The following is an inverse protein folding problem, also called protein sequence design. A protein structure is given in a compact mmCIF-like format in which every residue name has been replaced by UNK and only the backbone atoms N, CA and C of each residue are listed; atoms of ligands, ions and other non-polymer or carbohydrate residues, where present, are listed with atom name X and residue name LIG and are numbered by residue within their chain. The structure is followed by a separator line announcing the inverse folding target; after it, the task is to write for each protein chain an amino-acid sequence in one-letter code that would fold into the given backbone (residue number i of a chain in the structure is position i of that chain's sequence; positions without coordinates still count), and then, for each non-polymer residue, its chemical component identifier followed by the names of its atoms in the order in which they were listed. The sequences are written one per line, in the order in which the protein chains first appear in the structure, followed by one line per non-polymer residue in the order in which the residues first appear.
data_IF_976429275545
#
_entry.id   IF_976429275545
#
_cell.length_a   1.000
_cell.length_b   1.000
_cell.length_c   1.000
_cell.angle_alpha   90.00
_cell.angle_beta   90.00
_cell.angle_gamma   90.00
#
_symmetry.space_group_name_H-M   'P 1'
#
loop_
_entity.id
_entity.type
_entity.pdbx_description
1 polymer ?
#
# COMPACT_ATOMS: atom_id res chain seq x y z
N UNK A 1 0.33 -17.49 4.94
CA UNK A 1 1.22 -16.21 5.70
C UNK A 1 0.31 -15.05 6.14
N UNK A 2 0.81 -14.99 7.80
CA UNK A 2 0.32 -13.72 8.21
C UNK A 2 0.86 -12.80 7.68
N UNK A 3 -0.19 -11.69 7.81
CA UNK A 3 0.26 -10.16 6.83
C UNK A 3 0.40 -9.41 8.19
N UNK A 4 1.19 -8.70 8.66
CA UNK A 4 1.49 -7.25 9.34
C UNK A 4 1.70 -6.20 8.73
N UNK A 5 0.83 -5.29 9.73
CA UNK A 5 0.98 -3.82 9.02
C UNK A 5 0.63 -2.94 10.38
N UNK A 6 1.50 -1.44 10.60
CA UNK A 6 1.01 -0.90 12.06
C UNK A 6 -0.19 -0.44 11.56
N UNK A 7 -1.53 -0.08 12.16
CA UNK A 7 -2.30 1.00 11.83
C UNK A 7 -2.04 2.46 13.23
N UNK A 8 -1.51 3.72 12.74
CA UNK A 8 -1.71 4.73 13.27
C UNK A 8 -3.08 5.69 12.98
N UNK A 9 -3.32 5.50 14.10
CA UNK A 9 -4.97 5.84 14.70
C UNK A 9 -4.29 7.59 15.82
N UNK A 10 -5.02 8.54 15.32
CA UNK A 10 -4.67 9.96 15.54
C UNK A 10 -5.99 10.54 16.66
N UNK A 11 -5.58 10.69 17.44
CA UNK A 11 -6.76 11.42 18.77
C UNK A 11 -7.55 12.85 18.34
N UNK A 12 -6.67 13.56 17.22
CA UNK A 12 -7.34 15.07 17.06
C UNK A 12 -7.54 14.95 15.69
N UNK A 13 -8.50 15.66 15.35
CA UNK A 13 -9.05 16.51 13.94
C UNK A 13 -9.60 15.72 13.07
N UNK A 14 -10.53 16.00 12.21
CA UNK A 14 -11.12 15.12 10.65
C UNK A 14 -12.13 14.15 10.95
N UNK A 15 -12.37 13.79 9.22
CA UNK A 15 -13.36 12.39 9.44
C UNK A 15 -12.16 10.95 10.26
N UNK A 16 -13.16 10.48 10.15
CA UNK A 16 -12.55 9.01 10.98
C UNK A 16 -11.52 8.62 10.19
N UNK A 17 -11.74 8.53 8.76
CA UNK A 17 -10.50 8.12 7.46
C UNK A 17 -9.61 8.99 7.73
N UNK A 18 -9.33 10.38 7.64
CA UNK A 18 -8.39 11.20 7.95
C UNK A 18 -7.26 10.81 9.22
N UNK A 19 -7.91 10.15 10.05
CA UNK A 19 -7.21 9.82 11.31
C UNK A 19 -6.43 8.40 11.18
N UNK A 20 -6.28 7.89 9.94
CA UNK A 20 -6.01 6.62 10.42
C UNK A 20 -4.65 6.50 8.86
N UNK A 21 -3.87 6.34 9.03
CA UNK A 21 -2.60 6.03 8.65
C UNK A 21 -1.99 4.40 8.60
N UNK A 22 -1.93 3.41 7.80
CA UNK A 22 -1.19 2.02 7.20
C UNK A 22 0.11 2.19 7.32
N UNK A 23 0.96 1.62 7.74
CA UNK A 23 2.54 1.42 7.78
C UNK A 23 2.97 0.65 7.30
N UNK A 24 3.46 -0.16 6.12
CA UNK A 24 3.79 -1.53 5.77
C UNK A 24 5.65 -1.16 5.07
N UNK A 25 6.25 -1.81 6.22
CA UNK A 25 7.30 -1.51 5.81
C UNK A 25 7.98 -2.69 4.52
N UNK A 26 7.04 -3.65 3.97
CA UNK A 26 7.60 -4.30 2.71
C UNK A 26 6.55 -4.19 2.07
N UNK A 27 6.25 -3.58 1.63
CA UNK A 27 4.87 -3.04 0.95
C UNK A 27 4.98 -3.62 -0.84
N UNK A 28 6.09 -3.54 -1.11
CA UNK A 28 6.29 -3.88 -2.45
C UNK A 28 6.55 -5.28 -2.82
N UNK A 29 6.92 -6.11 -1.77
CA UNK A 29 6.93 -7.64 -1.52
C UNK A 29 5.58 -8.01 -2.01
N UNK A 30 4.65 -7.41 -1.39
CA UNK A 30 3.31 -8.45 -0.98
C UNK A 30 2.58 -8.29 -3.11
N UNK A 31 3.14 -7.70 -3.89
CA UNK A 31 3.10 -7.21 -5.07
C UNK A 31 4.05 -8.12 -6.24
N UNK A 32 4.69 -9.26 -5.64
CA UNK A 32 5.60 -10.03 -6.18
C UNK A 32 4.93 -11.17 -6.67
N UNK A 33 5.33 -11.65 -8.15
CA UNK A 33 4.35 -12.58 -8.70
C UNK A 33 5.05 -13.30 -10.26
N UNK A 34 4.54 -14.61 -9.48
CA UNK A 34 5.60 -15.90 -10.35
C UNK A 34 6.06 -15.33 -12.10
N UNK A 35 4.85 -14.74 -12.55
CA UNK A 35 4.94 -14.36 -14.29
C UNK A 35 4.40 -12.72 -14.66
N UNK A 36 5.34 -11.76 -13.58
CA UNK A 36 4.90 -10.60 -14.02
C UNK A 36 5.06 -10.42 -15.56
N UNK A 37 4.05 -9.96 -16.59
CA UNK A 37 4.53 -8.71 -17.98
C UNK A 37 5.54 -7.69 -17.58
N UNK A 38 5.95 -6.69 -18.53
CA UNK A 38 6.77 -6.22 -18.73
C UNK A 38 5.98 -4.80 -17.87
N UNK A 39 5.01 -4.44 -18.60
CA UNK A 39 3.89 -3.44 -17.54
C UNK A 39 3.87 -3.60 -16.31
N UNK A 40 3.65 -4.73 -15.89
CA UNK A 40 3.50 -4.94 -14.01
C UNK A 40 4.96 -4.59 -13.41
N UNK A 41 6.08 -5.01 -13.89
CA UNK A 41 7.57 -5.21 -13.58
C UNK A 41 7.67 -3.37 -13.53
N UNK A 42 7.45 -2.77 -14.58
CA UNK A 42 6.93 -1.36 -14.65
C UNK A 42 6.75 -0.77 -13.37
N UNK A 43 5.10 -0.89 -13.39
CA UNK A 43 4.59 -0.34 -12.29
C UNK A 43 5.41 -0.59 -10.34
N UNK A 44 5.43 -2.43 -10.72
CA UNK A 44 6.07 -2.51 -9.58
C UNK A 44 7.55 -2.17 -9.01
N UNK A 45 8.31 -1.98 -9.75
CA UNK A 45 9.58 -0.78 -9.54
C UNK A 45 9.03 0.58 -8.91
N UNK A 46 7.51 0.95 -9.58
CA UNK A 46 7.42 2.73 -8.44
C UNK A 46 6.82 2.18 -7.44
N UNK A 47 6.95 1.38 -7.24
CA UNK A 47 5.94 1.25 -5.49
C UNK A 47 7.00 1.38 -5.03
N UNK A 48 7.00 2.03 -3.42
CA UNK A 48 7.74 2.28 -2.41
C UNK A 48 7.89 1.02 -2.19
N UNK A 49 9.14 0.91 -1.12
CA UNK A 49 9.56 -0.44 -0.37
C UNK A 49 8.70 -0.15 1.41
N UNK A 50 8.67 0.86 1.65
CA UNK A 50 7.81 1.19 2.34
C UNK A 50 7.00 2.22 2.39
N UNK A 51 5.36 1.76 2.51
CA UNK A 51 4.13 2.41 2.30
C UNK A 51 3.74 3.00 3.77
N UNK A 52 3.61 4.73 3.47
CA UNK A 52 2.96 4.92 4.08
C UNK A 52 1.84 5.98 3.65
N UNK A 53 0.86 6.10 4.36
CA UNK A 53 -0.40 6.47 3.85
C UNK A 53 -1.78 5.74 4.51
N UNK A 54 -3.01 6.70 3.92
CA UNK A 54 -4.22 6.84 4.20
C UNK A 54 -4.83 5.45 3.29
N UNK A 55 -6.05 4.70 3.86
CA UNK A 55 -6.58 4.00 3.27
C UNK A 55 -6.99 4.60 2.07
N UNK A 56 -7.35 5.87 1.57
CA UNK A 56 -7.91 5.67 0.23
C UNK A 56 -6.24 5.51 -0.88
N UNK A 57 -5.31 6.16 -0.44
CA UNK A 57 -3.87 6.09 -1.01
C UNK A 57 -3.68 4.46 -1.23
N UNK A 58 -3.84 4.25 -0.77
CA UNK A 58 -3.65 2.18 -0.61
C UNK A 58 -4.54 1.81 -1.69
N UNK A 59 -5.98 2.23 -1.71
CA UNK A 59 -6.87 1.79 -2.78
C UNK A 59 -6.44 2.13 -4.27
N UNK A 60 -5.94 3.66 -4.18
CA UNK A 60 -5.44 3.77 -5.35
C UNK A 60 -4.21 3.05 -6.02
N UNK A 61 -3.25 2.84 -5.13
CA UNK A 61 -2.22 1.59 -5.80
C UNK A 61 -2.51 0.10 -6.05
N UNK A 62 -3.83 -0.06 -5.40
CA UNK A 62 -4.40 -1.27 -5.24
C UNK A 62 -5.04 -1.05 -6.97
N UNK A 63 -5.66 -0.36 -7.48
CA UNK A 63 -6.41 0.35 -8.75
C UNK A 63 -5.20 -0.32 -9.74
N UNK A 64 -4.22 0.37 -9.90
CA UNK A 64 -3.01 0.57 -10.62
C UNK A 64 -2.62 -0.84 -10.41
N UNK A 65 -2.33 -1.79 -9.44
CA UNK A 65 -1.56 -3.09 -9.85
C UNK A 65 -2.64 -3.84 -10.07
N UNK A 66 -3.95 -3.59 -10.13
CA UNK A 66 -4.80 -4.32 -10.47
C UNK A 66 -5.52 -4.58 -12.26
N UNK A 67 -4.57 -3.55 -13.00
CA UNK A 67 -4.82 -3.39 -13.89
C UNK A 67 -3.99 -4.24 -15.33
#
# INVERSE_FOLDING_TARGET
GDYEYVDVVFDSGGQAEDRRLILDLDFQSQFEIARPTPSYRAALKLLPVVFVGSVKKLHRVLEIMSE
#
